data_IF_772901944554
#
_entry.id   IF_772901944554
#
_cell.length_a   1.000
_cell.length_b   1.000
_cell.length_c   1.000
_cell.angle_alpha   90.00
_cell.angle_beta   90.00
_cell.angle_gamma   90.00
#
_symmetry.space_group_name_H-M   'P 1'
#
loop_
_entity.id
_entity.type
_entity.pdbx_description
1 polymer ?
#
# COMPACT_ATOMS: atom_id res chain seq x y z
N UNK A 1 1.68 14.56 2.69
CA UNK A 1 1.41 13.13 3.67
C UNK A 1 -0.19 12.37 3.02
N UNK A 2 -0.32 11.11 3.23
CA UNK A 2 -1.19 10.15 2.70
C UNK A 2 -2.41 10.40 3.93
N UNK A 3 -3.32 9.99 2.81
CA UNK A 3 -5.04 10.31 3.52
C UNK A 3 -5.05 8.81 4.72
N UNK A 4 -5.83 9.13 5.25
CA UNK A 4 -6.16 7.46 6.21
C UNK A 4 -6.93 7.03 5.04
N UNK A 5 -7.60 6.99 4.21
CA UNK A 5 -8.38 5.78 3.22
C UNK A 5 -7.32 5.33 2.41
N UNK A 6 -5.98 6.26 2.12
CA UNK A 6 -4.80 4.80 1.52
C UNK A 6 -4.20 4.40 2.84
N UNK A 7 -4.22 4.51 3.74
CA UNK A 7 -3.55 3.70 4.68
C UNK A 7 -4.51 2.64 4.92
N UNK A 8 -5.95 2.99 5.17
CA UNK A 8 -6.87 1.50 4.99
C UNK A 8 -6.77 0.93 4.32
N UNK A 9 -6.97 1.26 2.95
CA UNK A 9 -7.27 0.65 1.63
C UNK A 9 -5.63 -0.57 1.90
N UNK A 10 -4.33 0.12 2.17
CA UNK A 10 -3.23 -0.43 2.15
C UNK A 10 -3.53 -1.52 3.03
N UNK A 11 -4.10 -1.09 4.21
CA UNK A 11 -3.45 -2.41 5.31
C UNK A 11 -4.39 -3.74 4.67
N UNK A 12 -5.60 -3.19 4.16
CA UNK A 12 -6.43 -4.14 3.63
C UNK A 12 -5.70 -5.08 2.52
N UNK A 13 -5.22 -4.77 1.93
CA UNK A 13 -4.33 -4.89 0.79
C UNK A 13 -3.31 -6.04 1.62
N UNK A 14 -2.54 -5.73 2.30
CA UNK A 14 -1.49 -6.64 3.05
C UNK A 14 -2.04 -7.88 3.45
N UNK A 15 -3.34 -7.74 4.52
CA UNK A 15 -3.96 -8.47 5.11
C UNK A 15 -4.57 -9.65 3.97
N UNK A 16 -5.02 -9.10 2.63
CA UNK A 16 -5.69 -10.04 1.94
C UNK A 16 -4.25 -10.69 1.59
N UNK A 17 -3.09 -10.39 1.29
CA UNK A 17 -1.99 -11.29 0.63
C UNK A 17 -1.32 -11.44 1.83
N UNK A 18 -1.64 -11.69 2.97
CA UNK A 18 -0.55 -12.16 3.96
C UNK A 18 1.02 -11.85 3.65
N UNK A 19 1.24 -9.93 3.69
CA UNK A 19 2.00 -9.87 3.18
C UNK A 19 3.27 -9.67 4.26
N UNK A 20 4.75 -9.93 4.56
CA UNK A 20 5.23 -10.18 5.28
C UNK A 20 6.17 -9.28 5.46
N UNK A 21 6.11 -8.32 6.28
CA UNK A 21 6.87 -6.92 6.30
C UNK A 21 8.30 -7.31 6.93
N UNK A 22 8.87 -8.94 7.43
CA UNK A 22 10.03 -8.92 7.49
C UNK A 22 10.60 -8.50 6.04
N UNK A 23 10.32 -8.95 5.31
CA UNK A 23 10.55 -8.43 4.15
C UNK A 23 10.88 -7.38 3.34
N UNK A 24 11.32 -6.34 4.24
CA UNK A 24 11.44 -4.62 4.65
C UNK A 24 11.30 -4.28 3.01
N UNK A 25 12.20 -5.30 1.88
CA UNK A 25 12.67 -4.61 0.85
C UNK A 25 11.79 -4.42 -0.09
N UNK A 26 11.07 -5.78 -0.27
CA UNK A 26 9.66 -5.81 -1.23
C UNK A 26 8.35 -5.26 -0.70
N UNK A 27 8.58 -4.56 0.83
CA UNK A 27 7.46 -4.33 1.65
C UNK A 27 7.61 -3.00 0.75
N UNK A 28 8.63 -2.18 0.96
CA UNK A 28 8.86 -0.28 0.39
C UNK A 28 8.27 -0.15 -1.33
N UNK A 29 8.39 -1.33 -1.92
CA UNK A 29 8.94 -1.25 -3.04
C UNK A 29 6.92 -1.79 -3.53
N UNK A 30 6.09 -2.77 -2.58
CA UNK A 30 4.96 -3.20 -2.69
C UNK A 30 4.44 -1.73 -2.59
N UNK A 31 4.56 -1.28 -1.06
CA UNK A 31 3.34 0.18 -1.04
C UNK A 31 3.69 1.43 -2.38
N UNK A 32 5.31 1.38 -2.41
CA UNK A 32 5.49 2.66 -3.55
C UNK A 32 4.27 2.18 -4.90
N UNK A 33 4.20 0.86 -5.38
CA UNK A 33 3.14 0.15 -6.29
C UNK A 33 1.93 0.56 -5.76
N UNK A 34 1.66 0.14 -5.05
CA UNK A 34 0.00 0.83 -4.44
C UNK A 34 -0.39 2.10 -4.10
N UNK A 35 0.78 2.46 -4.03
CA UNK A 35 0.47 4.15 -3.92
C UNK A 35 0.26 4.70 -5.26
N UNK A 36 1.40 4.29 -6.29
CA UNK A 36 1.17 4.97 -7.66
C UNK A 36 0.09 4.53 -8.12
N UNK A 37 -0.57 3.57 -8.02
CA UNK A 37 -1.67 3.25 -8.48
C UNK A 37 -2.97 3.79 -7.59
N UNK A 38 -2.82 3.85 -6.80
CA UNK A 38 -3.64 4.70 -5.90
C UNK A 38 -3.90 6.39 -6.79
N UNK A 39 -2.92 6.62 -6.69
CA UNK A 39 -2.51 7.86 -7.02
C UNK A 39 -3.14 8.08 -8.63
N UNK A 40 -3.18 7.05 -9.42
CA UNK A 40 -3.76 6.82 -10.77
C UNK A 40 -4.76 6.98 -11.24
N UNK A 41 -5.74 5.89 -9.62
CA UNK A 41 -6.99 5.99 -9.86
C UNK A 41 -7.52 6.70 -9.60
N UNK A 42 -6.93 8.46 -9.13
CA UNK A 42 -7.81 9.37 -8.69
C UNK A 42 -7.97 9.59 -7.25
N UNK A 43 -6.96 8.92 -6.48
CA UNK A 43 -6.99 8.96 -4.97
C UNK A 43 -6.18 9.75 -4.50
N UNK A 44 -6.82 10.56 -3.34
CA UNK A 44 -5.91 12.23 -2.71
C UNK A 44 -5.92 12.73 -3.78
#
# INVERSE_FOLDING_TARGET
MMSNAFEAAFDAFLERREYDEAQQAQFALVRAAFLAGWLAAGGD
#
